data_IF_685523147503
#
_entry.id   IF_685523147503
#
_cell.length_a   1.000
_cell.length_b   1.000
_cell.length_c   1.000
_cell.angle_alpha   90.00
_cell.angle_beta   90.00
_cell.angle_gamma   90.00
#
_symmetry.space_group_name_H-M   'P 1'
#
loop_
_entity.id
_entity.type
_entity.pdbx_description
1 polymer ?
#
# COMPACT_ATOMS: atom_id res chain seq x y z
N UNK A 1 -14.31 -14.69 23.19
CA UNK A 1 -15.40 -14.52 21.96
C UNK A 1 -13.94 -13.39 21.49
N UNK A 2 -13.57 -12.49 21.92
CA UNK A 2 -12.26 -12.18 21.46
C UNK A 2 -10.82 -12.73 21.07
N UNK A 3 -10.65 -14.06 21.15
CA UNK A 3 -10.01 -15.12 20.72
C UNK A 3 -10.32 -15.18 19.36
N UNK A 4 -12.10 -15.20 18.81
CA UNK A 4 -12.31 -15.90 17.71
C UNK A 4 -12.62 -14.49 16.86
N UNK A 5 -12.62 -13.45 17.41
CA UNK A 5 -12.57 -12.10 16.22
C UNK A 5 -11.69 -11.96 15.83
N UNK A 6 -10.63 -11.96 16.36
CA UNK A 6 -9.02 -12.10 16.31
C UNK A 6 -8.14 -12.81 15.23
N UNK A 7 -9.14 -14.53 15.66
CA UNK A 7 -8.64 -15.46 14.64
C UNK A 7 -9.23 -15.27 13.43
N UNK A 8 -10.44 -14.66 13.17
CA UNK A 8 -11.21 -14.41 11.70
C UNK A 8 -10.69 -13.00 10.89
N UNK A 9 -9.97 -11.96 11.69
CA UNK A 9 -9.23 -10.87 11.47
C UNK A 9 -7.93 -11.14 10.65
N UNK A 10 -7.30 -12.19 11.28
CA UNK A 10 -5.90 -12.89 10.72
C UNK A 10 -5.70 -12.46 9.00
N UNK A 11 -6.98 -13.59 8.51
CA UNK A 11 -6.68 -14.01 7.37
C UNK A 11 -7.57 -12.90 6.91
N UNK A 12 -8.33 -11.79 7.05
CA UNK A 12 -8.50 -10.04 6.21
C UNK A 12 -7.68 -9.70 6.00
N UNK A 13 -6.99 -9.18 7.12
CA UNK A 13 -5.91 -8.32 7.29
C UNK A 13 -5.14 -8.77 6.11
N UNK A 14 -4.53 -10.02 6.28
CA UNK A 14 -3.42 -10.76 5.19
C UNK A 14 -3.94 -10.34 3.90
N UNK A 15 -5.21 -10.37 3.37
CA UNK A 15 -5.77 -10.25 2.08
C UNK A 15 -5.49 -8.74 1.80
N UNK A 16 -5.85 -7.98 2.69
CA UNK A 16 -5.97 -6.58 2.63
C UNK A 16 -4.36 -6.51 2.41
N UNK A 17 -3.51 -6.50 3.18
CA UNK A 17 -2.28 -6.12 3.02
C UNK A 17 -1.40 -6.64 1.85
N UNK A 18 -1.82 -7.45 1.12
CA UNK A 18 -1.50 -8.34 -0.35
C UNK A 18 -2.24 -7.49 -1.56
N UNK A 19 -3.28 -7.05 -1.18
CA UNK A 19 -4.16 -6.33 -2.26
C UNK A 19 -3.37 -4.77 -2.24
N UNK A 20 -3.16 -4.28 -0.79
CA UNK A 20 -2.62 -2.86 -0.90
C UNK A 20 -1.34 -2.82 -1.28
N UNK A 21 -0.50 -3.86 -1.08
CA UNK A 21 0.89 -4.00 -1.34
C UNK A 21 1.07 -4.03 -3.15
N UNK A 22 0.20 -4.96 -4.08
CA UNK A 22 -0.16 -4.87 -4.65
C UNK A 22 -0.70 -3.30 -5.72
N UNK A 23 -1.82 -2.85 -5.32
CA UNK A 23 -2.14 -1.51 -5.48
C UNK A 23 -0.93 -0.74 -5.40
N UNK A 24 0.08 -0.49 -4.45
CA UNK A 24 1.11 0.37 -3.97
C UNK A 24 2.15 0.35 -5.60
N UNK A 25 2.73 -1.27 -6.20
CA UNK A 25 3.06 -1.25 -6.81
C UNK A 25 2.79 -0.88 -8.06
N UNK A 26 1.31 -1.37 -8.57
CA UNK A 26 0.54 -0.51 -9.63
C UNK A 26 0.70 0.78 -9.73
N UNK A 27 0.17 0.92 -8.85
CA UNK A 27 0.72 2.66 -8.83
C UNK A 27 1.91 3.48 -9.14
N UNK A 28 2.94 2.99 -8.55
CA UNK A 28 4.50 3.16 -8.92
C UNK A 28 4.50 2.87 -10.38
N UNK A 29 4.71 1.67 -10.84
CA UNK A 29 4.30 1.33 -12.29
C UNK A 29 3.81 2.21 -13.39
N UNK A 30 2.29 2.55 -12.60
CA UNK A 30 1.02 3.40 -13.54
C UNK A 30 1.96 5.29 -13.44
N UNK A 31 3.09 5.31 -12.45
CA UNK A 31 3.77 6.89 -12.39
C UNK A 31 4.84 6.48 -13.24
N UNK A 32 5.58 5.77 -13.20
CA UNK A 32 6.70 5.53 -13.95
C UNK A 32 6.42 5.93 -15.57
N UNK A 33 5.17 4.92 -16.30
CA UNK A 33 4.69 4.48 -17.26
C UNK A 33 4.16 6.37 -17.93
N UNK A 34 3.25 6.90 -17.11
CA UNK A 34 3.16 8.42 -17.28
C UNK A 34 4.10 8.95 -17.53
N UNK A 35 5.07 8.94 -16.44
CA UNK A 35 6.13 10.06 -16.50
C UNK A 35 6.97 10.00 -17.97
N UNK A 36 7.47 8.78 -18.58
CA UNK A 36 7.70 8.45 -19.72
C UNK A 36 7.00 9.13 -20.69
N UNK A 37 5.66 8.83 -21.32
CA UNK A 37 4.90 9.13 -22.17
C UNK A 37 4.75 10.72 -21.99
N UNK A 38 4.99 11.06 -21.15
CA UNK A 38 4.64 13.02 -20.91
C UNK A 38 5.44 13.56 -21.13
N UNK A 39 7.16 12.71 -20.62
CA UNK A 39 8.31 13.39 -20.94
C UNK A 39 8.67 13.47 -22.78
N UNK A 40 7.42 12.21 -23.26
CA UNK A 40 7.90 11.88 -25.14
C UNK A 40 7.09 13.13 -25.40
N UNK A 41 6.10 13.66 -24.86
CA UNK A 41 4.84 14.49 -25.50
C UNK A 41 5.33 16.02 -25.31
N UNK A 42 5.57 16.50 -24.48
CA UNK A 42 5.38 17.66 -23.60
C UNK A 42 6.89 17.83 -23.63
N UNK A 43 7.54 18.64 -24.33
CA UNK A 43 8.80 19.53 -24.02
C UNK A 43 9.17 20.25 -22.96
N UNK A 44 9.68 19.90 -21.94
CA UNK A 44 10.17 20.88 -20.52
C UNK A 44 8.64 20.27 -19.40
N UNK A 45 8.65 18.82 -19.41
CA UNK A 45 7.21 18.25 -18.76
C UNK A 45 8.04 18.42 -17.43
N UNK A 46 7.10 19.02 -16.57
CA UNK A 46 7.08 19.29 -14.92
C UNK A 46 6.88 18.26 -13.75
N UNK A 47 8.01 16.71 -13.68
CA UNK A 47 7.65 15.69 -13.32
C UNK A 47 7.18 15.99 -11.59
N UNK A 48 8.17 17.37 -11.23
CA UNK A 48 7.45 17.70 -9.85
C UNK A 48 5.84 17.24 -9.40
N UNK A 49 5.22 18.30 -10.07
CA UNK A 49 3.75 18.10 -10.42
C UNK A 49 3.25 16.69 -10.57
N UNK A 50 3.41 15.95 -11.52
CA UNK A 50 3.19 14.45 -11.85
C UNK A 50 3.44 13.73 -10.22
N UNK A 51 4.72 14.05 -9.51
CA UNK A 51 5.31 13.03 -7.98
C UNK A 51 4.40 13.51 -7.31
N UNK A 52 3.95 15.17 -7.19
CA UNK A 52 2.62 15.70 -5.98
C UNK A 52 1.39 14.85 -6.24
N UNK A 53 0.66 14.20 -7.83
CA UNK A 53 -0.71 14.10 -7.36
C UNK A 53 -0.41 12.35 -7.05
N UNK A 54 1.16 11.64 -7.87
CA UNK A 54 0.95 10.07 -7.14
C UNK A 54 1.56 10.07 -6.05
N UNK A 55 2.53 10.41 -5.47
CA UNK A 55 3.16 10.47 -4.32
C UNK A 55 1.94 9.97 -2.98
N UNK A 56 0.99 10.48 -2.88
CA UNK A 56 -0.14 10.40 -1.80
C UNK A 56 -0.99 9.02 -2.22
N UNK A 57 -1.13 8.58 -3.49
CA UNK A 57 -1.79 7.59 -3.68
C UNK A 57 -0.87 6.46 -3.71
N UNK A 58 0.63 6.12 -3.79
CA UNK A 58 1.42 5.33 -3.64
C UNK A 58 1.68 5.49 -1.57
N UNK A 59 2.00 6.70 -0.97
CA UNK A 59 2.11 6.72 0.02
C UNK A 59 1.12 6.12 1.22
N UNK A 60 -0.54 6.19 0.52
CA UNK A 60 -1.62 6.00 0.62
C UNK A 60 -1.65 4.12 0.96
N UNK A 61 -1.44 3.79 -0.25
CA UNK A 61 -1.34 2.28 -0.46
C UNK A 61 -0.56 1.20 0.37
N UNK A 62 0.64 2.08 0.17
CA UNK A 62 1.79 1.14 0.96
C UNK A 62 1.46 1.28 2.59
N UNK A 63 1.33 2.50 3.32
CA UNK A 63 0.94 3.06 4.22
C UNK A 63 -0.04 2.13 4.84
N UNK A 64 -1.21 2.00 4.10
CA UNK A 64 -2.47 0.99 4.85
C UNK A 64 -2.04 -0.47 4.63
N UNK A 65 -1.04 -0.92 3.34
CA UNK A 65 -0.83 -2.19 3.51
C UNK A 65 0.27 -2.68 4.79
N UNK A 66 1.24 -1.66 5.23
CA UNK A 66 2.55 -1.60 6.41
C UNK A 66 1.42 -1.59 7.72
N UNK A 67 0.35 -0.72 7.83
CA UNK A 67 -0.32 -0.81 9.16
C UNK A 67 -0.85 -2.02 9.59
N UNK A 68 -1.64 -2.55 7.72
CA UNK A 68 -1.98 -4.27 8.11
C UNK A 68 -0.81 -5.19 8.77
N UNK A 69 0.37 -5.27 8.47
CA UNK A 69 1.29 -5.73 8.60
C UNK A 69 1.37 -5.32 10.16
N UNK A 70 1.63 -4.50 10.83
CA UNK A 70 2.08 -4.56 11.85
C UNK A 70 0.87 -4.35 12.81
N UNK A 71 0.05 -4.99 12.18
CA UNK A 71 -1.33 -5.11 12.81
C UNK A 71 -1.43 -6.75 13.29
N UNK A 72 -1.18 -7.81 12.18
CA UNK A 72 -0.96 -8.59 12.32
C UNK A 72 0.07 -8.92 13.00
N UNK A 73 1.23 -8.31 13.25
CA UNK A 73 2.38 -8.61 14.28
C UNK A 73 2.05 -8.46 15.53
N UNK A 74 1.11 -7.37 15.68
CA UNK A 74 0.84 -7.20 17.03
C UNK A 74 -0.20 -8.29 17.79
N UNK A 75 -1.07 -8.76 16.99
CA UNK A 75 -1.89 -9.63 17.02
C UNK A 75 -1.45 -11.15 17.50
N UNK A 76 -0.52 -11.28 16.31
CA UNK A 76 0.06 -12.87 16.67
C UNK A 76 0.93 -12.83 18.10
N UNK A 77 1.65 -11.56 18.33
CA UNK A 77 2.92 -11.70 19.15
C UNK A 77 1.70 -11.84 20.36
N UNK A 78 0.30 -10.90 21.07
CA UNK A 78 -0.04 -10.96 22.19
C UNK A 78 -1.10 -12.74 21.95
N UNK A 79 -1.27 -13.41 20.69
CA UNK A 79 -1.67 -14.39 20.88
C UNK A 79 -0.73 -15.62 21.10
N UNK A 80 0.72 -15.16 21.15
CA UNK A 80 2.27 -16.29 21.26
C UNK A 80 2.04 -16.21 22.87
N UNK A 81 1.84 -14.59 23.62
CA UNK A 81 2.15 -14.53 25.03
C UNK A 81 1.05 -15.17 26.09
N UNK A 82 -0.07 -15.59 25.60
CA UNK A 82 -1.02 -15.84 26.49
C UNK A 82 -1.51 -17.80 26.54
#
# INVERSE_FOLDING_TARGET
MLKSIVSNLDPVLLRFSKVFNGCGFLFIVSYVLLSMVYQMQIPNFDQLRLAQDFAPLIASALGAGAVCMVLQMMIRTNARSS
#
